data_IF_501442477269
#
_entry.id   IF_501442477269
#
_cell.length_a   1.000
_cell.length_b   1.000
_cell.length_c   1.000
_cell.angle_alpha   90.00
_cell.angle_beta   90.00
_cell.angle_gamma   90.00
#
_symmetry.space_group_name_H-M   'P 1'
#
loop_
_entity.id
_entity.type
_entity.pdbx_description
1 polymer ?
#
# COMPACT_ATOMS: atom_id res chain seq x y z
N UNK A 1 9.52 -11.60 1.34
CA UNK A 1 8.19 -10.53 1.49
C UNK A 1 7.02 -10.46 0.20
N UNK A 2 5.83 -10.33 0.54
CA UNK A 2 4.60 -10.35 -0.31
C UNK A 2 3.98 -9.44 -0.81
N UNK A 3 3.75 -8.52 0.48
CA UNK A 3 3.90 -6.79 0.47
C UNK A 3 4.13 -5.82 1.96
N UNK A 4 4.49 -4.92 1.89
CA UNK A 4 4.73 -3.57 2.34
C UNK A 4 3.83 -2.49 2.53
N UNK A 5 2.99 -2.40 3.91
CA UNK A 5 2.30 -1.38 4.15
C UNK A 5 2.54 -0.20 4.66
N UNK A 6 3.03 1.05 4.58
CA UNK A 6 3.64 2.36 5.61
C UNK A 6 2.02 2.98 5.72
N UNK A 7 1.78 3.50 6.47
CA UNK A 7 1.01 4.82 6.60
C UNK A 7 1.44 5.49 6.46
N UNK A 8 1.23 6.93 5.27
CA UNK A 8 1.77 8.47 4.72
C UNK A 8 2.32 8.93 6.29
N UNK A 9 1.65 8.60 7.14
CA UNK A 9 1.49 9.19 8.48
C UNK A 9 2.63 9.42 9.35
N UNK A 10 2.71 7.70 9.42
CA UNK A 10 4.69 7.00 10.05
C UNK A 10 5.41 7.79 9.13
N UNK A 11 5.84 7.66 7.97
CA UNK A 11 6.13 8.39 6.82
C UNK A 11 7.08 9.60 7.01
N UNK A 12 5.90 10.29 7.64
CA UNK A 12 6.00 11.94 7.52
C UNK A 12 6.42 12.46 8.78
N UNK A 13 5.98 11.32 10.29
CA UNK A 13 6.30 11.99 11.49
C UNK A 13 7.62 11.12 12.07
N UNK A 14 7.63 9.90 11.62
CA UNK A 14 8.92 9.22 11.70
C UNK A 14 9.99 9.46 11.11
N UNK A 15 10.26 9.18 9.87
CA UNK A 15 11.17 9.87 8.97
C UNK A 15 11.57 10.67 8.99
N UNK A 16 13.27 11.26 8.58
CA UNK A 16 14.00 12.37 8.44
C UNK A 16 13.71 13.09 6.63
N UNK A 17 13.97 13.73 6.34
CA UNK A 17 14.03 13.91 5.18
C UNK A 17 14.75 13.39 4.33
N UNK A 18 15.51 13.22 4.56
CA UNK A 18 16.37 12.03 3.99
C UNK A 18 16.42 10.46 3.62
N UNK A 19 15.61 10.23 4.29
CA UNK A 19 14.75 8.62 4.71
C UNK A 19 13.42 8.94 3.63
N UNK A 20 12.99 10.00 3.95
CA UNK A 20 11.85 10.10 2.60
C UNK A 20 11.94 10.41 1.15
N UNK A 21 13.43 10.73 0.87
CA UNK A 21 13.92 11.25 -0.25
C UNK A 21 14.00 9.67 -0.77
N UNK A 22 14.94 8.85 0.38
CA UNK A 22 15.47 7.53 -0.02
C UNK A 22 14.21 6.85 -0.54
N UNK A 23 13.18 6.67 0.31
CA UNK A 23 11.98 5.60 0.04
C UNK A 23 11.38 5.93 -1.61
N UNK A 24 11.35 7.38 -1.37
CA UNK A 24 10.86 7.78 -2.49
C UNK A 24 11.57 7.67 -4.11
N UNK A 25 12.98 7.21 -4.15
CA UNK A 25 13.85 6.86 -4.69
C UNK A 25 13.44 5.29 -5.32
N UNK A 26 13.62 4.71 -4.33
CA UNK A 26 13.57 3.25 -4.22
C UNK A 26 12.14 3.17 -5.15
N UNK A 27 10.48 3.85 -4.71
CA UNK A 27 9.25 3.29 -5.19
C UNK A 27 9.83 3.68 -6.67
N UNK A 28 10.12 4.78 -7.12
CA UNK A 28 10.93 5.05 -8.73
C UNK A 28 11.40 4.59 -9.69
N UNK A 29 12.15 3.78 -8.77
CA UNK A 29 13.16 3.20 -9.14
C UNK A 29 12.32 1.64 -9.73
N UNK A 30 11.56 1.15 -8.74
CA UNK A 30 10.86 0.26 -9.05
C UNK A 30 9.71 -0.14 -10.38
N UNK A 31 9.09 1.29 -9.57
CA UNK A 31 8.04 1.26 -11.12
C UNK A 31 8.61 1.96 -12.51
N UNK A 32 9.80 2.48 -12.43
CA UNK A 32 10.78 2.89 -13.93
C UNK A 32 11.01 0.96 -14.43
N UNK A 33 11.41 0.15 -13.80
CA UNK A 33 11.71 -1.18 -13.98
C UNK A 33 10.58 -1.92 -14.33
N UNK A 34 9.30 -1.56 -13.75
CA UNK A 34 8.07 -2.10 -14.35
C UNK A 34 7.75 -2.03 -15.75
N UNK A 35 7.69 -0.63 -15.71
CA UNK A 35 7.28 -0.09 -17.19
C UNK A 35 8.10 -0.71 -18.13
N UNK A 36 9.26 -0.93 -17.88
CA UNK A 36 10.16 -1.60 -18.75
C UNK A 36 9.81 -2.77 -19.44
N UNK A 37 9.30 -3.18 -18.11
CA UNK A 37 9.26 -4.85 -18.23
C UNK A 37 7.46 -4.88 -19.12
N UNK A 38 7.17 -3.94 -19.76
CA UNK A 38 5.80 -3.57 -19.99
C UNK A 38 4.67 -4.10 -18.75
N UNK A 39 4.90 -3.66 -17.85
CA UNK A 39 3.73 -4.37 -16.63
C UNK A 39 3.11 -2.67 -16.05
N UNK A 40 1.99 -3.53 -16.16
CA UNK A 40 0.85 -2.79 -15.43
C UNK A 40 0.48 -1.88 -14.28
N UNK A 41 0.73 -0.92 -14.11
CA UNK A 41 0.02 -0.74 -12.66
C UNK A 41 -0.71 -1.37 -11.41
N UNK A 42 -0.35 -1.87 -10.37
CA UNK A 42 -0.73 -2.89 -9.76
C UNK A 42 -1.72 -2.15 -9.38
N UNK A 43 -3.12 -2.22 -8.53
CA UNK A 43 -4.67 -1.67 -8.04
C UNK A 43 -4.97 -2.88 -6.97
N UNK A 44 -4.60 -1.69 -5.68
CA UNK A 44 -4.72 -2.78 -4.60
C UNK A 44 -5.67 -2.13 -3.64
N UNK A 45 -6.64 -2.76 -2.66
CA UNK A 45 -7.53 -2.58 -2.26
C UNK A 45 -6.72 -2.52 -0.99
N UNK A 46 -6.25 -1.73 0.13
CA UNK A 46 -6.01 -1.76 1.51
C UNK A 46 -6.76 -1.67 2.07
N UNK A 47 -7.61 -2.27 3.80
CA UNK A 47 -8.36 -2.16 4.45
C UNK A 47 -7.35 -2.11 6.18
N UNK A 48 -7.14 -1.10 6.73
CA UNK A 48 -6.82 -1.04 7.77
C UNK A 48 -7.49 -1.37 8.75
N UNK A 49 -7.45 -2.80 9.68
CA UNK A 49 -8.29 -3.51 10.39
C UNK A 49 -8.38 -2.85 11.58
N UNK A 50 -7.88 -2.11 12.28
CA UNK A 50 -7.86 -1.00 13.86
C UNK A 50 -8.54 0.05 13.37
N UNK A 51 -9.19 0.25 12.17
CA UNK A 51 -10.25 1.81 12.10
C UNK A 51 -11.65 1.33 12.75
N UNK A 52 -12.16 2.00 12.87
CA UNK A 52 -13.62 1.56 13.08
C UNK A 52 -14.77 1.15 11.98
N UNK A 53 -14.56 1.71 11.24
CA UNK A 53 -15.25 1.45 10.01
C UNK A 53 -15.00 -0.18 9.12
N UNK A 54 -13.70 -0.78 9.95
CA UNK A 54 -13.15 -2.13 9.26
C UNK A 54 -13.99 -3.09 9.16
N UNK A 55 -14.82 -3.82 10.47
CA UNK A 55 -15.94 -4.40 10.22
C UNK A 55 -17.17 -4.70 9.13
N UNK A 56 -17.25 -3.53 8.90
CA UNK A 56 -18.12 -3.29 7.95
C UNK A 56 -17.78 -3.29 6.71
N UNK A 57 -16.77 -3.21 6.48
CA UNK A 57 -15.82 -3.47 5.04
C UNK A 57 -15.70 -4.81 4.76
N UNK A 58 -15.23 -5.54 5.84
CA UNK A 58 -14.99 -6.81 5.89
C UNK A 58 -16.39 -7.35 5.81
N UNK A 59 -17.72 -7.03 6.25
CA UNK A 59 -18.68 -7.94 5.82
C UNK A 59 -19.36 -8.12 4.78
N UNK A 60 -19.04 -6.52 4.57
CA UNK A 60 -19.34 -6.24 2.68
C UNK A 60 -18.49 -7.12 1.43
N UNK A 61 -17.53 -7.28 2.00
CA UNK A 61 -16.24 -8.01 1.05
C UNK A 61 -16.94 -9.76 1.44
N UNK A 62 -17.15 -10.40 2.22
CA UNK A 62 -17.56 -11.34 2.30
C UNK A 62 -18.93 -11.57 1.99
N UNK A 63 -19.96 -10.54 1.69
CA UNK A 63 -21.11 -11.09 0.84
C UNK A 63 -20.85 -10.96 -0.49
N UNK A 64 -19.82 -10.68 -0.92
CA UNK A 64 -19.45 -10.43 -2.45
C UNK A 64 -18.18 -11.89 -2.76
N UNK A 65 -18.14 -12.96 -2.00
CA UNK A 65 -16.96 -13.68 -1.74
C UNK A 65 -15.85 -13.03 -2.55
N UNK A 66 -15.06 -12.22 -1.71
CA UNK A 66 -14.11 -11.48 -1.81
C UNK A 66 -12.95 -11.31 -0.76
N UNK A 67 -13.83 -11.95 0.50
CA UNK A 67 -13.39 -12.28 1.79
C UNK A 67 -13.69 -13.31 2.77
N UNK A 68 -12.39 -14.38 2.85
CA UNK A 68 -13.13 -15.59 3.48
C UNK A 68 -11.72 -16.91 2.75
#
# INVERSE_FOLDING_TARGET
>A
MKFAVMKNYDIQRYLTDEKRSELHGAFEEIAINRHAEGKKPNRYIVINTDEPYADEVIEMMKRHGHWG
#
